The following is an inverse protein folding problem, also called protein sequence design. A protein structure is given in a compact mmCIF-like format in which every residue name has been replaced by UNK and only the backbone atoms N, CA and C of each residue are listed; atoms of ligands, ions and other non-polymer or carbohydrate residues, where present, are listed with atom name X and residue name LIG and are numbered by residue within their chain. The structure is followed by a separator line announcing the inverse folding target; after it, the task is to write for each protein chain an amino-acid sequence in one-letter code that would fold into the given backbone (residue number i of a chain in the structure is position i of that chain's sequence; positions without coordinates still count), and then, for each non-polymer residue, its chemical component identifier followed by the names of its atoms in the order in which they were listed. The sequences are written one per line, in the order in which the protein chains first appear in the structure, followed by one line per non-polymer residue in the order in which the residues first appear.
data_IF_396190467588
#
_entry.id   IF_396190467588
#
_cell.length_a   1.000
_cell.length_b   1.000
_cell.length_c   1.000
_cell.angle_alpha   90.00
_cell.angle_beta   90.00
_cell.angle_gamma   90.00
#
_symmetry.space_group_name_H-M   'P 1'
#
loop_
_entity.id
_entity.type
_entity.pdbx_description
1 polymer ?
#
# COMPACT_ATOMS: atom_id res chain seq x y z
N UNK A 1 2.65 24.35 -20.99
CA UNK A 1 2.46 24.77 -19.46
C UNK A 1 3.03 24.55 -18.20
N UNK A 2 2.46 24.85 -16.98
CA UNK A 2 3.76 24.93 -15.88
C UNK A 2 5.08 25.58 -16.37
N UNK A 3 5.41 25.98 -16.74
CA UNK A 3 6.83 26.42 -17.04
C UNK A 3 6.47 28.15 -17.66
N UNK A 4 7.62 28.68 -16.72
CA UNK A 4 7.54 30.37 -16.57
C UNK A 4 8.52 30.76 -18.09
N UNK A 5 7.55 31.42 -18.80
CA UNK A 5 8.37 31.96 -20.35
C UNK A 5 9.05 33.45 -19.96
N UNK A 6 9.76 33.38 -20.16
CA UNK A 6 10.48 35.01 -20.07
C UNK A 6 10.53 35.52 -21.64
N UNK A 7 10.19 36.34 -21.84
CA UNK A 7 10.28 37.34 -23.34
C UNK A 7 11.82 37.79 -23.54
N UNK A 8 11.92 37.75 -24.53
CA UNK A 8 12.90 38.50 -25.65
C UNK A 8 12.54 39.60 -26.21
N UNK A 9 13.48 40.74 -26.23
CA UNK A 9 13.51 41.98 -27.24
C UNK A 9 13.41 41.71 -28.64
N UNK A 10 13.14 40.42 -29.23
CA UNK A 10 13.10 40.21 -30.25
C UNK A 10 11.36 39.52 -30.45
N UNK A 11 10.60 38.72 -29.27
CA UNK A 11 9.77 38.63 -29.52
C UNK A 11 8.66 39.89 -29.47
N UNK A 12 8.97 40.78 -29.64
CA UNK A 12 8.12 42.23 -30.05
C UNK A 12 8.16 42.53 -31.05
N UNK A 13 8.01 42.37 -32.10
CA UNK A 13 8.12 43.11 -33.66
C UNK A 13 8.47 44.43 -33.34
N UNK A 14 9.60 45.40 -33.70
CA UNK A 14 9.51 46.89 -34.10
C UNK A 14 10.07 47.19 -35.61
N UNK A 15 9.40 48.14 -36.13
CA UNK A 15 9.73 48.61 -36.95
C UNK A 15 9.62 50.25 -37.05
N UNK A 16 10.75 51.52 -37.27
CA UNK A 16 9.79 52.44 -37.28
C UNK A 16 10.23 52.45 -38.65
N UNK A 17 9.45 53.68 -39.28
CA UNK A 17 9.06 54.36 -40.97
C UNK A 17 9.93 55.39 -41.50
N UNK A 18 10.44 55.99 -40.22
CA UNK A 18 12.03 57.10 -40.61
C UNK A 18 13.29 56.34 -40.45
N UNK A 19 13.10 55.35 -40.26
CA UNK A 19 14.66 54.16 -39.93
C UNK A 19 15.40 55.07 -39.18
N UNK A 20 15.45 55.82 -38.27
CA UNK A 20 16.23 56.31 -37.31
C UNK A 20 16.40 55.18 -35.94
N UNK A 21 15.05 54.83 -35.48
CA UNK A 21 15.47 53.85 -34.71
C UNK A 21 15.05 52.34 -34.96
N UNK A 22 16.11 51.68 -34.61
CA UNK A 22 16.47 50.31 -34.64
C UNK A 22 15.82 49.13 -33.86
N UNK A 23 15.22 50.01 -32.71
CA UNK A 23 14.76 48.78 -31.30
C UNK A 23 14.27 49.81 -30.69
N UNK A 24 12.84 49.39 -29.93
CA UNK A 24 11.65 50.46 -29.03
C UNK A 24 12.63 50.20 -28.02
N UNK A 25 12.11 51.80 -27.43
CA UNK A 25 12.81 52.03 -25.90
C UNK A 25 11.84 51.31 -24.62
N UNK A 26 10.62 51.45 -24.74
CA UNK A 26 9.79 50.53 -23.87
C UNK A 26 8.41 49.95 -24.67
N UNK A 27 8.02 49.06 -24.18
CA UNK A 27 7.08 48.01 -23.97
C UNK A 27 5.78 48.27 -22.98
N UNK A 28 4.31 48.97 -23.92
CA UNK A 28 3.59 49.33 -22.68
C UNK A 28 2.57 48.00 -22.92
N UNK A 29 2.05 47.59 -21.57
CA UNK A 29 0.68 47.07 -21.70
C UNK A 29 -0.33 47.48 -22.00
N UNK A 30 -1.10 47.11 -22.86
CA UNK A 30 -2.43 47.72 -23.19
C UNK A 30 -3.91 47.19 -22.69
N UNK A 31 -3.67 45.69 -22.43
CA UNK A 31 -4.76 44.87 -22.22
C UNK A 31 -3.79 43.95 -21.16
N UNK A 32 -4.27 43.45 -20.11
CA UNK A 32 -3.47 42.25 -19.15
C UNK A 32 -3.69 41.15 -19.91
N UNK A 33 -3.11 39.92 -19.27
CA UNK A 33 -3.36 38.80 -20.30
C UNK A 33 -4.94 37.98 -20.06
N UNK A 34 -4.99 37.22 -20.50
CA UNK A 34 -6.68 36.52 -20.73
C UNK A 34 -6.42 35.22 -19.56
N UNK A 35 -5.46 34.70 -19.26
CA UNK A 35 -5.20 33.75 -18.26
C UNK A 35 -3.72 33.80 -17.92
N UNK A 36 -3.69 33.17 -16.68
CA UNK A 36 -2.11 32.63 -16.11
C UNK A 36 -1.89 34.22 -15.36
N UNK A 37 -0.58 34.47 -15.31
CA UNK A 37 0.05 35.55 -14.60
C UNK A 37 1.12 36.09 -14.94
N UNK A 38 1.05 37.58 -15.78
CA UNK A 38 1.86 38.13 -16.56
C UNK A 38 2.38 38.98 -15.30
N UNK A 39 3.60 39.26 -15.59
CA UNK A 39 4.29 39.63 -14.12
C UNK A 39 5.56 40.69 -15.45
N UNK A 40 5.41 41.95 -14.35
CA UNK A 40 6.59 43.41 -14.83
C UNK A 40 7.89 43.57 -14.30
N UNK A 41 9.26 43.27 -14.75
CA UNK A 41 9.77 44.04 -13.79
C UNK A 41 10.40 44.93 -13.99
N UNK A 42 10.67 46.53 -12.54
CA UNK A 42 10.30 47.48 -12.45
C UNK A 42 9.65 48.28 -12.84
N UNK A 43 8.48 47.87 -13.22
CA UNK A 43 7.14 48.49 -14.45
C UNK A 43 7.39 50.28 -13.87
N UNK A 44 7.00 50.94 -14.90
CA UNK A 44 6.83 52.29 -14.66
C UNK A 44 8.15 53.28 -14.39
N UNK A 45 9.40 52.23 -14.27
CA UNK A 45 10.43 52.98 -14.08
C UNK A 45 10.84 52.75 -12.74
N UNK A 46 10.26 52.24 -11.52
CA UNK A 46 9.80 51.77 -10.11
C UNK A 46 11.25 50.85 -10.04
N UNK A 47 11.85 50.80 -8.85
CA UNK A 47 12.80 49.21 -8.30
C UNK A 47 11.59 48.52 -7.70
N UNK A 48 10.93 47.69 -7.84
CA UNK A 48 9.87 46.98 -7.22
C UNK A 48 10.10 45.78 -7.39
N UNK A 49 10.87 45.53 -8.42
CA UNK A 49 10.77 43.96 -8.66
C UNK A 49 9.81 43.36 -9.88
N UNK A 50 9.83 42.06 -9.61
CA UNK A 50 8.62 41.71 -10.29
C UNK A 50 7.16 41.15 -9.32
N UNK A 51 6.42 41.60 -10.26
CA UNK A 51 4.98 42.28 -9.72
C UNK A 51 3.85 41.35 -11.27
N UNK A 52 2.80 41.63 -10.60
CA UNK A 52 1.42 41.81 -11.80
C UNK A 52 1.58 42.70 -12.70
N UNK A 53 1.53 42.76 -14.08
CA UNK A 53 1.61 43.69 -14.85
C UNK A 53 0.06 44.12 -14.73
N UNK A 54 -0.34 45.45 -14.82
CA UNK A 54 -0.89 46.09 -14.92
C UNK A 54 -1.70 47.21 -16.36
N UNK A 55 -2.97 47.14 -16.77
CA UNK A 55 -2.95 47.87 -17.73
C UNK A 55 -2.11 49.65 -17.88
N UNK A 56 -1.53 49.95 -18.67
CA UNK A 56 -0.65 50.81 -18.73
C UNK A 56 0.63 51.05 -18.28
N UNK A 57 0.76 50.14 -17.74
CA UNK A 57 2.42 49.67 -17.05
C UNK A 57 2.98 49.63 -18.19
N UNK A 58 4.57 50.22 -18.36
CA UNK A 58 5.42 50.07 -19.17
C UNK A 58 6.87 49.41 -18.64
N UNK A 59 7.70 48.87 -19.68
CA UNK A 59 9.25 48.14 -19.33
C UNK A 59 9.78 48.60 -20.58
N UNK A 60 11.15 48.58 -19.93
CA UNK A 60 12.12 48.98 -21.16
C UNK A 60 12.88 47.77 -21.93
N UNK A 61 12.31 47.04 -21.35
CA UNK A 61 12.76 45.32 -22.19
C UNK A 61 11.84 44.23 -22.57
N UNK A 62 11.91 43.87 -23.51
CA UNK A 62 11.10 42.54 -23.33
C UNK A 62 11.47 41.36 -22.09
N UNK A 63 12.90 41.47 -22.07
CA UNK A 63 12.83 40.47 -21.14
C UNK A 63 12.83 40.93 -19.52
N UNK A 64 12.36 41.94 -19.50
CA UNK A 64 11.62 43.17 -17.88
C UNK A 64 9.76 42.10 -18.11
N UNK A 65 9.55 41.44 -18.82
CA UNK A 65 8.19 40.51 -18.96
C UNK A 65 8.77 39.08 -18.44
N UNK A 66 7.41 38.39 -18.13
CA UNK A 66 7.57 37.03 -18.13
C UNK A 66 6.23 36.37 -17.72
N UNK A 67 5.84 35.74 -18.16
CA UNK A 67 4.05 35.10 -18.39
C UNK A 67 4.49 33.66 -17.64
N UNK A 68 3.68 33.27 -16.89
CA UNK A 68 3.35 32.00 -15.86
C UNK A 68 1.48 31.32 -16.71
N UNK A 69 1.52 30.11 -17.31
CA UNK A 69 0.55 29.99 -17.45
C UNK A 69 -0.40 29.57 -16.50
N UNK A 70 -1.58 29.25 -16.96
CA UNK A 70 -2.47 28.91 -15.63
C UNK A 70 -2.22 27.13 -15.47
N UNK A 71 -1.78 26.78 -14.59
CA UNK A 71 -1.55 25.66 -13.85
C UNK A 71 -2.48 24.16 -14.66
N UNK A 72 -1.92 23.22 -15.11
CA UNK A 72 -2.52 22.79 -16.12
C UNK A 72 -3.73 22.79 -17.58
N UNK A 73 -3.12 24.10 -18.22
CA UNK A 73 -3.98 24.72 -18.84
C UNK A 73 -3.30 24.94 -20.71
N UNK A 74 -3.75 24.40 -21.62
CA UNK A 74 -3.37 24.47 -22.66
C UNK A 74 -4.03 25.44 -23.49
N UNK A 75 -5.14 26.69 -23.31
CA UNK A 75 -5.66 27.28 -23.98
C UNK A 75 -4.29 28.29 -23.66
N UNK A 76 -4.46 29.14 -25.37
CA UNK A 76 -3.92 30.22 -25.55
C UNK A 76 -3.89 31.42 -24.99
N UNK A 77 -2.71 32.18 -24.32
CA UNK A 77 -2.46 33.50 -23.44
C UNK A 77 -2.44 34.72 -24.86
N UNK A 78 -3.24 35.70 -23.94
CA UNK A 78 -3.16 36.90 -25.13
C UNK A 78 -3.18 37.95 -24.34
N UNK A 79 -2.52 38.86 -24.86
CA UNK A 79 -2.18 40.38 -23.73
C UNK A 79 -2.21 41.52 -24.98
N UNK A 80 -2.27 42.25 -25.07
CA UNK A 80 -2.29 43.86 -25.79
C UNK A 80 -0.77 44.60 -25.49
N UNK A 81 -0.26 44.75 -26.65
CA UNK A 81 0.79 46.03 -26.09
C UNK A 81 0.86 47.29 -27.14
N UNK A 82 1.82 47.96 -27.04
CA UNK A 82 2.34 48.95 -27.82
C UNK A 82 3.29 49.49 -27.39
N UNK A 83 4.42 49.42 -28.02
CA UNK A 83 5.64 49.98 -28.57
C UNK A 83 6.64 50.85 -28.64
N UNK A 84 7.32 52.34 -27.73
CA UNK A 84 7.69 52.93 -27.69
C UNK A 84 8.78 53.23 -28.93
N UNK A 85 9.28 54.09 -29.52
CA UNK A 85 10.49 54.65 -30.49
C UNK A 85 11.39 55.43 -29.32
N UNK A 86 11.38 56.16 -28.31
CA UNK A 86 11.67 56.78 -27.55
C UNK A 86 11.05 58.46 -28.01
N UNK A 87 9.83 58.35 -28.63
CA UNK A 87 9.64 59.67 -28.66
C UNK A 87 8.16 59.48 -28.76
N UNK A 88 7.54 58.17 -29.18
CA UNK A 88 6.00 58.10 -29.44
C UNK A 88 5.96 56.83 -28.75
N UNK A 89 4.35 56.50 -28.76
CA UNK A 89 4.07 55.24 -28.37
C UNK A 89 3.35 54.98 -30.03
N UNK A 90 3.36 53.25 -30.54
CA UNK A 90 2.95 53.09 -31.42
C UNK A 90 1.51 53.44 -31.60
N UNK A 91 0.99 53.75 -32.85
CA UNK A 91 -0.61 54.29 -33.12
C UNK A 91 -1.68 53.40 -32.69
N UNK A 92 -1.24 52.07 -32.72
CA UNK A 92 -2.35 50.91 -32.04
C UNK A 92 -1.64 50.25 -31.32
N UNK A 93 -2.90 49.61 -30.69
CA UNK A 93 -2.02 48.25 -29.85
C UNK A 93 -2.05 46.96 -30.41
N UNK A 94 -0.69 45.78 -30.50
CA UNK A 94 -1.11 44.81 -31.15
C UNK A 94 -0.90 44.31 -29.70
N UNK A 95 -1.37 42.53 -30.10
CA UNK A 95 -1.90 41.28 -29.63
C UNK A 95 -0.33 40.46 -29.75
N UNK A 96 -0.08 40.11 -28.55
CA UNK A 96 0.49 38.95 -28.10
C UNK A 96 -0.01 37.45 -28.12
N UNK A 97 -0.09 36.30 -28.51
CA UNK A 97 -0.20 35.20 -28.21
C UNK A 97 0.60 34.54 -28.09
N UNK A 98 0.34 33.87 -26.99
CA UNK A 98 1.35 32.88 -26.53
C UNK A 98 0.52 31.45 -26.50
N UNK A 99 0.94 30.60 -27.75
CA UNK A 99 0.33 29.36 -27.53
C UNK A 99 0.82 28.75 -26.41
N UNK A 100 0.56 28.02 -25.90
CA UNK A 100 0.61 26.52 -24.61
C UNK A 100 0.62 25.60 -24.93
N UNK A 101 1.71 24.73 -25.08
CA UNK A 101 1.72 22.91 -25.68
C UNK A 101 1.50 22.27 -24.34
N UNK A 102 0.57 21.23 -23.87
CA UNK A 102 0.63 20.34 -23.04
C UNK A 102 1.68 19.74 -22.53
N UNK A 103 1.82 19.53 -21.21
CA UNK A 103 3.21 18.94 -20.40
C UNK A 103 2.71 17.37 -19.71
N UNK A 104 2.98 16.76 -19.62
CA UNK A 104 2.97 15.58 -19.00
C UNK A 104 3.31 16.01 -17.26
N UNK A 105 1.54 15.76 -16.38
CA UNK A 105 1.69 15.53 -15.38
C UNK A 105 2.06 13.84 -14.52
N UNK A 106 2.19 14.19 -13.29
CA UNK A 106 2.28 12.86 -12.59
C UNK A 106 0.70 12.64 -11.96
N UNK A 107 0.60 11.39 -12.26
CA UNK A 107 -0.80 10.88 -11.25
C UNK A 107 -0.72 11.21 -10.00
N UNK A 108 -1.69 11.60 -9.55
CA UNK A 108 -2.11 11.82 -8.05
C UNK A 108 -2.68 10.55 -7.27
N UNK A 109 -2.55 10.42 -6.22
CA UNK A 109 -3.66 9.52 -4.91
C UNK A 109 -5.02 10.86 -4.65
N UNK A 110 -6.24 11.15 -5.05
CA UNK A 110 -6.67 11.93 -4.90
C UNK A 110 -7.50 11.20 -3.73
N UNK A 111 -7.52 10.08 -3.21
CA UNK A 111 -7.84 9.84 -1.44
C UNK A 111 -6.85 8.78 -1.38
N UNK A 112 -6.63 8.80 -0.15
CA UNK A 112 -6.03 7.07 0.67
C UNK A 112 -6.79 6.33 1.60
N UNK A 113 -6.19 5.46 1.41
CA UNK A 113 -6.92 4.40 2.18
C UNK A 113 -6.22 4.31 3.66
N UNK A 114 -7.18 4.41 4.80
CA UNK A 114 -6.91 4.05 6.01
C UNK A 114 -6.14 2.71 6.46
N UNK A 115 -5.16 2.97 7.54
CA UNK A 115 -4.39 1.50 7.82
C UNK A 115 -5.77 0.68 8.21
N UNK A 116 -5.09 -0.62 8.29
CA UNK A 116 -6.25 -1.62 9.43
C UNK A 116 -5.58 -2.70 9.53
N UNK A 117 -6.46 -2.62 10.83
CA UNK A 117 -6.02 -4.00 11.93
C UNK A 117 -6.83 -5.21 11.51
N UNK A 118 -6.47 -5.84 11.42
CA UNK A 118 -7.17 -7.48 11.47
C UNK A 118 -6.44 -8.49 11.73
N UNK A 119 -6.92 -9.78 12.53
CA UNK A 119 -6.82 -11.01 12.98
C UNK A 119 -6.28 -11.87 12.09
N UNK A 120 -4.96 -12.39 12.24
CA UNK A 120 -4.55 -13.81 11.32
C UNK A 120 -5.66 -14.91 11.07
N UNK A 121 -5.58 -14.90 9.91
CA UNK A 121 -6.46 -16.38 9.17
C UNK A 121 -7.85 -15.53 8.99
N UNK A 122 -8.19 -14.17 8.68
CA UNK A 122 -9.20 -13.61 8.76
C UNK A 122 -8.88 -12.78 7.95
N UNK A 123 -9.76 -12.34 6.71
CA UNK A 123 -9.40 -11.80 5.17
C UNK A 123 -10.19 -9.96 5.86
N UNK A 124 -9.01 -9.13 6.15
CA UNK A 124 -9.75 -7.47 6.18
C UNK A 124 -9.46 -6.81 4.48
N UNK A 125 -10.54 -6.00 4.63
CA UNK A 125 -10.52 -4.89 3.66
C UNK A 125 -9.80 -3.88 3.52
N UNK A 126 -9.71 -3.15 2.38
CA UNK A 126 -9.02 -1.83 2.30
C UNK A 126 -9.47 -1.35 1.79
N UNK A 127 -10.45 0.54 1.70
CA UNK A 127 -11.38 0.67 1.30
C UNK A 127 -10.78 2.58 0.98
N UNK A 128 -10.86 3.16 0.23
CA UNK A 128 -11.24 4.51 0.13
C UNK A 128 -9.48 4.80 -0.68
N UNK A 129 -8.97 4.12 -1.56
CA UNK A 129 -8.02 4.55 -2.26
C UNK A 129 -8.56 4.98 -3.80
N UNK A 130 -8.06 6.31 -4.56
CA UNK A 130 -8.66 6.55 -5.53
C UNK A 130 -7.26 7.35 -6.44
N UNK A 131 -6.96 7.26 -7.47
CA UNK A 131 -6.30 7.88 -8.17
C UNK A 131 -6.98 8.40 -9.34
N UNK A 132 -6.14 9.93 -9.78
CA UNK A 132 -6.32 11.07 -11.00
C UNK A 132 -5.50 11.06 -11.70
N UNK A 133 -5.94 11.56 -13.09
CA UNK A 133 -4.57 12.07 -14.24
C UNK A 133 -5.19 13.37 -14.36
N UNK A 134 -4.22 14.24 -14.65
CA UNK A 134 -5.14 15.51 -15.75
C UNK A 134 -4.80 15.30 -17.20
N UNK A 135 -4.18 14.49 -17.62
CA UNK A 135 -3.90 14.00 -19.02
C UNK A 135 -4.05 13.02 -19.41
N UNK A 136 -3.89 12.13 -18.37
CA UNK A 136 -4.16 10.80 -18.53
C UNK A 136 -5.28 9.92 -18.68
N UNK A 137 -5.99 9.25 -19.47
CA UNK A 137 -7.32 8.56 -19.07
C UNK A 137 -7.19 7.06 -18.80
N UNK A 138 -5.69 6.86 -19.05
CA UNK A 138 -5.39 5.42 -18.74
C UNK A 138 -4.04 5.31 -18.07
N UNK A 139 -4.29 4.23 -17.04
CA UNK A 139 -3.19 4.25 -16.02
C UNK A 139 -2.73 2.93 -15.37
N UNK A 140 -1.65 2.56 -15.03
CA UNK A 140 -1.14 1.19 -14.93
C UNK A 140 -0.77 1.25 -13.70
N UNK A 141 -1.27 0.37 -12.95
CA UNK A 141 -1.31 0.30 -11.20
C UNK A 141 -0.43 -1.14 -11.00
N UNK A 142 0.04 -0.85 -9.65
CA UNK A 142 1.26 -2.05 -9.36
C UNK A 142 0.71 -2.11 -7.45
N UNK A 143 0.24 -3.09 -7.00
CA UNK A 143 -0.57 -3.38 -5.76
C UNK A 143 0.57 -4.69 -5.35
N UNK A 144 1.31 -3.88 -4.30
CA UNK A 144 2.18 -5.02 -3.24
C UNK A 144 2.31 -5.55 -2.53
N UNK A 145 2.33 -6.51 -1.50
CA UNK A 145 2.46 -6.46 -0.37
C UNK A 145 3.92 -7.01 0.29
N UNK A 146 4.23 -6.54 1.17
CA UNK A 146 5.40 -6.68 1.82
C UNK A 146 5.93 -7.92 2.55
N UNK A 147 4.75 -8.56 2.97
CA UNK A 147 5.07 -9.75 3.62
C UNK A 147 4.04 -11.17 2.61
N UNK A 148 4.16 -12.26 3.37
CA UNK A 148 3.61 -13.24 2.18
C UNK A 148 2.08 -13.92 2.65
N UNK A 149 1.06 -12.60 1.97
CA UNK A 149 0.08 -12.34 1.90
C UNK A 149 -0.63 -12.35 0.67
N UNK A 150 -1.65 -12.65 1.21
CA UNK A 150 -2.71 -12.76 -0.68
C UNK A 150 -3.57 -11.54 -0.95
N UNK A 151 -3.95 -10.98 -2.16
CA UNK A 151 -4.93 -9.73 -2.02
C UNK A 151 -5.72 -10.16 -3.06
N UNK A 152 -7.20 -10.12 -2.91
CA UNK A 152 -7.51 -8.85 -4.62
C UNK A 152 -8.49 -8.34 -4.25
N UNK A 153 -8.76 -8.32 -6.07
CA UNK A 153 -9.58 -6.73 -6.37
C UNK A 153 -11.05 -6.30 -6.04
N UNK A 154 -11.42 -5.31 -6.05
CA UNK A 154 -13.14 -5.52 -5.99
C UNK A 154 -13.68 -5.98 -7.57
N UNK A 155 -13.56 -5.79 -8.63
CA UNK A 155 -13.37 -5.92 -9.72
C UNK A 155 -11.98 -6.46 -10.81
N UNK A 156 -11.76 -6.91 -12.02
CA UNK A 156 -11.30 -7.30 -12.84
C UNK A 156 -11.82 -6.05 -14.14
N UNK A 157 -12.60 -6.46 -14.55
CA UNK A 157 -13.51 -5.79 -15.32
C UNK A 157 -12.77 -4.30 -16.22
N UNK A 158 -12.52 -4.53 -17.38
CA UNK A 158 -11.70 -3.38 -18.39
C UNK A 158 -10.22 -3.24 -17.67
N UNK A 159 -9.63 -4.34 -17.30
CA UNK A 159 -8.14 -3.97 -16.59
C UNK A 159 -7.93 -5.50 -17.55
N UNK A 160 -6.44 -4.56 -17.33
CA UNK A 160 -5.06 -5.76 -18.78
C UNK A 160 -3.95 -6.03 -17.65
N UNK A 161 -4.13 -7.41 -17.20
CA UNK A 161 -3.04 -7.81 -15.82
C UNK A 161 -1.49 -7.99 -17.00
N UNK A 162 -0.16 -7.69 -16.78
CA UNK A 162 0.84 -8.00 -16.35
C UNK A 162 1.58 -8.85 -15.48
N UNK A 163 0.84 -8.81 -14.92
CA UNK A 163 1.15 -9.80 -13.54
C UNK A 163 -0.08 -9.93 -12.46
N UNK A 164 0.08 -10.99 -11.87
CA UNK A 164 -1.00 -11.63 -11.28
C UNK A 164 -2.23 -11.60 -12.54
N UNK A 165 -3.80 -11.83 -11.51
CA UNK A 165 -4.98 -12.21 -12.21
C UNK A 165 -6.11 -11.17 -11.51
N UNK A 166 -5.61 -10.61 -10.50
CA UNK A 166 -6.36 -9.72 -9.60
C UNK A 166 -7.41 -10.74 -8.52
N UNK A 167 -6.84 -12.25 -8.08
CA UNK A 167 -7.43 -13.01 -7.27
C UNK A 167 -6.66 -13.40 -6.65
N UNK A 168 -6.28 -13.16 -5.44
CA UNK A 168 -5.53 -14.27 -4.09
C UNK A 168 -3.96 -13.83 -4.96
N UNK A 169 -3.70 -12.76 -5.33
CA UNK A 169 -2.05 -12.70 -5.85
C UNK A 169 -1.53 -11.63 -4.56
N UNK A 170 0.10 -11.69 -4.33
CA UNK A 170 0.80 -11.01 -3.68
C UNK A 170 1.47 -10.08 -3.99
N UNK A 171 1.56 -10.10 -5.34
CA UNK A 171 1.69 -8.77 -6.63
C UNK A 171 1.21 -9.19 -7.60
N UNK A 172 0.08 -7.77 -7.74
CA UNK A 172 0.04 -7.74 -9.16
C UNK A 172 -0.41 -6.26 -10.14
N UNK A 173 0.28 -6.36 -11.09
CA UNK A 173 0.25 -4.80 -12.01
C UNK A 173 -0.67 -5.19 -13.11
N UNK A 174 -1.80 -4.18 -13.17
CA UNK A 174 -2.35 -4.58 -14.14
C UNK A 174 -2.62 -2.42 -14.88
N UNK A 175 -3.07 -2.65 -15.95
CA UNK A 175 -4.01 -1.07 -16.82
C UNK A 175 -5.30 -1.37 -16.92
N UNK A 176 -5.48 -0.11 -17.22
CA UNK A 176 -6.78 0.25 -17.52
C UNK A 176 -7.61 2.12 -17.50
N UNK A 177 -8.36 2.04 -17.65
CA UNK A 177 -8.91 3.34 -17.88
C UNK A 177 -8.80 3.60 -16.23
N UNK A 178 -8.49 5.26 -15.95
CA UNK A 178 -8.96 5.50 -14.60
C UNK A 178 -9.75 5.41 -14.09
N UNK A 179 -10.79 5.08 -14.50
CA UNK A 179 -12.34 4.49 -14.13
C UNK A 179 -12.52 3.00 -13.45
N UNK A 180 -11.87 2.68 -14.73
CA UNK A 180 -11.62 0.90 -14.00
C UNK A 180 -10.32 0.20 -13.36
N UNK A 181 -8.98 1.40 -13.02
CA UNK A 181 -8.60 1.02 -12.22
C UNK A 181 -9.36 1.84 -10.36
N UNK A 182 -9.73 2.96 -10.55
CA UNK A 182 -10.33 3.06 -9.43
C UNK A 182 -11.73 2.30 -8.69
N UNK A 183 -12.41 1.61 -9.62
CA UNK A 183 -13.28 0.46 -9.52
C UNK A 183 -12.72 -0.51 -8.46
N UNK A 184 -11.53 -1.38 -8.72
CA UNK A 184 -10.54 -2.43 -8.96
C UNK A 184 -9.64 -1.99 -7.41
N UNK A 185 -9.97 -1.22 -7.35
CA UNK A 185 -8.68 -0.90 -5.92
C UNK A 185 -9.95 0.02 -5.06
N UNK A 186 -11.37 0.18 -5.36
CA UNK A 186 -12.48 0.59 -4.49
C UNK A 186 -12.31 -0.07 -3.37
N UNK A 187 -11.88 -1.62 -3.10
CA UNK A 187 -12.27 -2.57 -2.04
C UNK A 187 -11.09 -3.55 -2.53
N UNK A 188 -10.22 -3.68 -1.61
CA UNK A 188 -8.88 -4.63 -1.59
C UNK A 188 -9.25 -5.88 -0.69
N UNK A 189 -9.47 -7.05 -0.65
CA UNK A 189 -9.32 -7.63 0.79
C UNK A 189 -8.00 -8.46 0.71
N UNK A 190 -7.33 -8.26 1.62
CA UNK A 190 -5.96 -8.97 2.21
C UNK A 190 -6.17 -10.19 3.18
N UNK A 191 -5.43 -11.25 2.99
CA UNK A 191 -5.54 -12.07 3.84
C UNK A 191 -4.00 -12.06 4.28
N UNK A 192 -3.63 -12.61 5.41
CA UNK A 192 -2.37 -13.06 5.63
C UNK A 192 -1.64 -14.51 5.14
N UNK A 193 -0.93 -14.67 5.03
CA UNK A 193 -0.61 -16.44 5.29
C UNK A 193 -1.07 -17.07 6.78
N UNK A 194 -1.32 -18.30 6.49
CA UNK A 194 -2.35 -18.93 7.36
C UNK A 194 -0.86 -18.72 8.67
N UNK A 195 -1.80 -18.43 10.03
CA UNK A 195 -0.63 -18.66 11.24
C UNK A 195 0.38 -17.45 10.84
N UNK A 196 0.33 -16.23 10.32
CA UNK A 196 1.28 -15.25 10.71
C UNK A 196 0.81 -13.76 10.72
N UNK A 197 1.11 -13.53 12.09
CA UNK A 197 0.82 -12.62 13.10
C UNK A 197 1.50 -11.41 12.71
N UNK A 198 2.17 -11.63 11.70
CA UNK A 198 3.50 -10.31 10.92
C UNK A 198 2.76 -9.15 10.91
N UNK A 199 3.04 -7.78 11.32
CA UNK A 199 2.38 -6.62 10.63
C UNK A 199 3.15 -6.76 9.27
N UNK A 200 2.37 -6.17 8.36
CA UNK A 200 2.70 -5.67 6.86
C UNK A 200 2.79 -4.18 6.56
N UNK A 201 2.97 -3.98 5.02
CA UNK A 201 2.63 -3.36 4.08
C UNK A 201 1.93 -3.20 3.41
N UNK A 202 0.92 -2.49 2.22
CA UNK A 202 0.44 -3.10 0.86
C UNK A 202 0.84 -1.95 0.81
N UNK A 203 1.45 -1.71 -0.86
CA UNK A 203 2.08 -0.38 -1.66
C UNK A 203 0.74 -0.67 -2.48
N UNK A 204 0.87 1.00 -2.81
CA UNK A 204 -0.23 1.09 -4.66
C UNK A 204 0.37 2.42 -5.10
N UNK A 205 1.20 1.33 -6.47
CA UNK A 205 2.48 2.63 -7.00
C UNK A 205 1.36 2.57 -8.55
N UNK A 206 0.89 3.87 -8.50
CA UNK A 206 0.59 4.20 -9.80
C UNK A 206 1.47 5.20 -10.73
N UNK A 207 1.27 4.71 -12.46
CA UNK A 207 1.92 5.49 -13.15
C UNK A 207 1.32 5.18 -14.26
N UNK A 208 1.47 6.66 -15.35
CA UNK A 208 1.38 6.96 -16.42
C UNK A 208 2.13 6.37 -17.38
N UNK A 209 3.17 6.17 -17.26
CA UNK A 209 4.13 5.64 -18.08
C UNK A 209 5.12 6.96 -18.52
N UNK A 210 4.83 8.25 -18.88
CA UNK A 210 5.96 9.50 -18.61
C UNK A 210 5.84 10.14 -17.38
N UNK A 211 5.91 10.57 -16.46
CA UNK A 211 6.20 10.86 -16.00
C UNK A 211 6.50 9.60 -14.13
N UNK A 212 6.99 10.41 -13.43
CA UNK A 212 7.85 9.08 -12.46
C UNK A 212 6.44 8.80 -11.47
N UNK A 213 5.97 7.48 -11.06
CA UNK A 213 5.67 6.80 -10.53
C UNK A 213 5.69 7.23 -8.66
N UNK A 214 4.11 7.41 -8.69
CA UNK A 214 3.74 7.97 -7.28
C UNK A 214 2.88 6.75 -6.18
N UNK A 215 3.56 6.46 -5.25
CA UNK A 215 3.77 5.31 -4.33
C UNK A 215 2.55 6.00 -2.91
N UNK A 216 1.25 4.89 -3.08
CA UNK A 216 0.50 5.42 -1.68
C UNK A 216 0.99 3.96 -0.72
N UNK A 217 0.72 3.85 0.63
CA UNK A 217 0.79 2.83 1.56
C UNK A 217 0.11 2.92 2.44
N UNK A 218 -0.35 1.29 2.90
CA UNK A 218 -1.03 1.12 4.07
C UNK A 218 -0.38 0.36 4.97
N UNK A 219 -0.52 0.89 6.43
CA UNK A 219 0.00 -0.35 6.85
C UNK A 219 -1.04 -1.26 7.61
N UNK A 220 -0.39 -2.50 7.92
CA UNK A 220 -1.37 -3.62 7.86
C UNK A 220 -1.07 -4.40 9.59
N UNK A 221 -1.47 -3.47 10.27
CA UNK A 221 -1.55 -4.76 12.47
C UNK A 221 -2.25 -5.71 12.08
N UNK A 222 -1.45 -6.94 12.34
CA UNK A 222 -1.97 -8.48 12.41
C UNK A 222 -1.91 -8.60 13.61
N UNK A 223 -3.19 -8.97 14.37
CA UNK A 223 -2.88 -9.16 15.82
C UNK A 223 -3.18 -11.46 15.70
N UNK A 224 -2.32 -11.59 16.63
CA UNK A 224 -2.18 -12.55 16.89
C UNK A 224 -3.60 -13.28 17.32
N UNK A 225 -4.25 -14.25 16.65
CA UNK A 225 -5.42 -15.29 17.33
C UNK A 225 -4.47 -16.43 17.83
N UNK A 226 -5.61 -17.14 19.30
CA UNK A 226 -4.84 -18.39 19.72
C UNK A 226 -5.64 -19.30 19.01
N UNK A 227 -4.45 -20.19 18.27
CA UNK A 227 -4.94 -21.65 17.44
C UNK A 227 -5.18 -22.81 18.53
N UNK A 228 -5.94 -23.68 17.62
CA UNK A 228 -5.76 -25.02 18.70
C UNK A 228 -4.41 -25.79 18.29
N UNK A 229 -4.52 -26.75 19.06
CA UNK A 229 -2.94 -27.68 19.34
C UNK A 229 -3.09 -28.61 18.46
N UNK A 230 -2.20 -29.19 17.70
CA UNK A 230 -2.26 -30.65 17.49
C UNK A 230 -1.13 -31.76 17.74
N UNK A 231 -2.01 -32.70 17.51
CA UNK A 231 -0.99 -33.91 17.91
C UNK A 231 -0.80 -34.70 16.63
N UNK A 232 -0.07 -35.73 17.20
CA UNK A 232 0.31 -37.30 16.14
C UNK A 232 -0.36 -38.42 16.46
N UNK A 233 -1.15 -39.28 15.91
CA UNK A 233 -1.02 -40.77 16.07
C UNK A 233 1.07 -41.29 16.22
N UNK A 234 0.51 -42.29 17.26
CA UNK A 234 1.93 -42.72 17.44
C UNK A 234 1.99 -44.15 18.07
N UNK A 235 2.65 -44.63 17.66
CA UNK A 235 2.84 -47.05 18.04
C UNK A 235 3.75 -46.66 19.40
N UNK A 236 3.21 -47.46 20.41
CA UNK A 236 4.50 -48.05 21.17
C UNK A 236 4.43 -49.82 21.38
N UNK A 237 5.37 -50.47 20.91
CA UNK A 237 5.48 -51.55 20.63
C UNK A 237 6.50 -52.11 22.26
N UNK A 238 5.48 -52.76 23.57
CA UNK A 238 6.33 -53.62 24.18
C UNK A 238 6.16 -55.02 24.30
N UNK A 239 6.71 -55.68 25.43
CA UNK A 239 6.66 -57.15 25.05
C UNK A 239 5.67 -57.25 26.87
N UNK A 240 4.90 -58.73 26.29
CA UNK A 240 4.06 -59.39 27.13
C UNK A 240 4.56 -59.34 28.42
N UNK A 241 3.74 -58.88 29.78
CA UNK A 241 3.90 -58.79 31.09
C UNK A 241 4.38 -57.37 31.29
N UNK A 242 4.93 -56.18 30.52
CA UNK A 242 6.20 -55.12 30.29
C UNK A 242 4.77 -54.29 30.42
N UNK A 243 5.23 -53.11 31.31
CA UNK A 243 4.20 -51.88 30.88
C UNK A 243 5.41 -50.47 30.69
N UNK A 244 4.58 -49.73 30.26
CA UNK A 244 5.17 -48.76 28.84
C UNK A 244 4.68 -47.32 29.65
N UNK A 245 6.06 -46.88 30.23
CA UNK A 245 5.76 -45.36 30.87
C UNK A 245 5.79 -44.12 29.80
N UNK A 246 5.06 -43.26 29.51
CA UNK A 246 4.73 -43.03 28.60
C UNK A 246 5.75 -41.68 29.30
N UNK A 247 5.90 -40.74 27.88
CA UNK A 247 6.68 -39.71 27.88
C UNK A 247 5.45 -38.34 27.44
N UNK A 248 5.50 -36.80 27.06
CA UNK A 248 5.22 -35.70 26.90
C UNK A 248 5.25 -35.82 25.31
N UNK A 249 6.84 -36.50 25.16
CA UNK A 249 7.02 -36.06 23.43
C UNK A 249 6.62 -37.04 22.50
N UNK A 250 6.23 -38.78 23.07
CA UNK A 250 5.64 -39.44 22.45
C UNK A 250 3.93 -38.78 21.85
N UNK A 251 3.23 -37.88 22.57
CA UNK A 251 2.33 -37.60 22.06
C UNK A 251 2.22 -36.35 20.69
N UNK A 252 3.51 -36.30 20.48
CA UNK A 252 3.84 -35.04 19.00
C UNK A 252 2.76 -34.14 19.11
N UNK A 253 2.79 -33.58 20.13
CA UNK A 253 2.26 -32.47 20.43
C UNK A 253 3.00 -30.74 19.64
N UNK A 254 1.90 -30.41 19.26
CA UNK A 254 2.38 -29.13 18.30
C UNK A 254 1.49 -27.95 18.50
N UNK A 255 2.34 -26.77 18.79
CA UNK A 255 1.47 -25.50 18.75
C UNK A 255 1.68 -24.52 18.00
N UNK A 256 1.09 -23.99 17.42
CA UNK A 256 1.37 -23.18 16.27
C UNK A 256 1.32 -21.49 17.08
N UNK A 257 0.95 -21.42 18.19
CA UNK A 257 1.53 -20.06 19.50
C UNK A 257 2.35 -20.24 20.10
N UNK A 258 3.08 -21.81 20.28
CA UNK A 258 3.94 -22.13 21.06
C UNK A 258 3.44 -22.33 22.24
N UNK A 259 2.06 -22.79 22.41
CA UNK A 259 1.71 -22.92 23.73
C UNK A 259 2.20 -24.37 24.41
N UNK A 260 2.42 -24.31 25.67
CA UNK A 260 2.60 -25.66 26.40
C UNK A 260 1.86 -26.37 26.51
N UNK A 261 1.79 -27.79 26.26
CA UNK A 261 0.93 -28.86 26.51
C UNK A 261 0.12 -29.22 27.91
N UNK A 262 -0.48 -28.36 28.46
CA UNK A 262 -1.57 -28.84 29.93
C UNK A 262 -1.13 -29.63 30.74
N UNK A 263 -2.45 -30.61 29.34
CA UNK A 263 -3.04 -31.75 29.77
C UNK A 263 -3.60 -32.39 28.53
N UNK A 264 -3.62 -33.80 28.81
CA UNK A 264 -4.01 -34.56 27.94
C UNK A 264 -5.46 -35.11 28.53
N UNK A 265 -6.06 -35.41 27.27
CA UNK A 265 -7.53 -35.78 27.68
C UNK A 265 -7.73 -37.13 26.97
N UNK A 266 -8.01 -38.81 27.63
CA UNK A 266 -8.15 -39.86 27.20
C UNK A 266 -9.30 -40.45 27.23
N UNK A 267 -9.10 -41.30 25.97
CA UNK A 267 -10.80 -42.46 26.34
C UNK A 267 -9.44 -43.75 26.84
N UNK A 268 -10.85 -44.47 27.43
CA UNK A 268 -10.08 -45.85 28.12
C UNK A 268 -9.53 -46.53 27.14
N UNK A 269 -8.62 -47.26 27.68
CA UNK A 269 -7.83 -48.38 26.65
C UNK A 269 -9.07 -49.67 25.93
N UNK A 270 -8.87 -49.66 25.22
CA UNK A 270 -9.51 -51.07 24.80
C UNK A 270 -8.97 -52.39 24.97
N UNK A 271 -7.52 -51.99 25.55
CA UNK A 271 -7.66 -53.41 25.65
C UNK A 271 -6.23 -52.97 26.49
N UNK A 272 -5.57 -53.99 27.75
CA UNK A 272 -4.67 -53.70 28.76
C UNK A 272 -5.06 -52.25 29.66
N UNK A 273 -4.51 -52.02 30.74
CA UNK A 273 -5.09 -50.77 31.95
C UNK A 273 -4.05 -49.68 31.37
N UNK A 274 -4.73 -48.72 31.44
CA UNK A 274 -3.85 -47.43 31.48
C UNK A 274 -4.22 -46.41 32.61
N UNK A 275 -2.75 -46.04 33.62
CA UNK A 275 -3.04 -45.54 34.96
C UNK A 275 -2.23 -44.37 35.06
N UNK A 276 -2.46 -43.55 35.74
CA UNK A 276 -1.00 -42.53 36.69
C UNK A 276 -0.70 -43.36 37.99
N UNK A 277 0.66 -43.73 37.18
CA UNK A 277 1.37 -44.41 38.53
C UNK A 277 2.24 -43.75 39.66
N UNK A 278 1.46 -43.15 40.18
CA UNK A 278 1.95 -41.87 41.08
C UNK A 278 1.85 -42.51 42.36
N UNK A 279 1.60 -43.59 43.34
CA UNK A 279 1.69 -44.62 44.39
C UNK A 279 0.24 -43.85 45.43
N UNK A 280 -0.55 -43.28 44.34
CA UNK A 280 -1.52 -42.70 44.95
C UNK A 280 -2.83 -43.78 45.97
N UNK A 281 -2.80 -43.86 47.60
CA UNK A 281 -3.87 -44.42 48.03
C UNK A 281 -3.35 -45.66 48.73
N UNK A 282 -1.29 -45.21 48.80
CA UNK A 282 -0.58 -46.28 49.53
C UNK A 282 -0.10 -47.54 48.77
N UNK A 283 -0.18 -47.36 47.08
CA UNK A 283 0.41 -48.24 46.02
C UNK A 283 2.02 -47.31 46.15
N UNK A 284 2.86 -48.37 45.63
CA UNK A 284 4.15 -47.69 45.14
C UNK A 284 4.60 -47.48 43.96
N UNK A 285 4.80 -46.05 44.14
CA UNK A 285 4.70 -45.38 42.66
C UNK A 285 5.89 -45.50 41.70
N UNK A 286 5.50 -45.65 40.37
CA UNK A 286 6.55 -45.90 39.08
C UNK A 286 6.86 -47.58 39.39
N UNK A 287 6.45 -48.52 40.03
CA UNK A 287 6.42 -49.79 40.20
C UNK A 287 6.09 -50.65 38.89
N UNK A 288 5.26 -50.60 38.02
CA UNK A 288 4.28 -50.70 36.69
C UNK A 288 3.11 -51.36 37.35
N UNK A 289 2.64 -51.52 38.59
CA UNK A 289 1.45 -52.00 38.53
C UNK A 289 0.34 -51.21 39.19
N UNK A 290 -1.02 -51.75 39.13
CA UNK A 290 -2.11 -50.95 39.76
C UNK A 290 -2.32 -51.09 40.73
N UNK A 291 -2.14 -50.14 41.98
CA UNK A 291 -2.54 -50.63 43.82
C UNK A 291 -2.76 -49.84 44.01
N UNK A 292 -2.97 -50.00 45.16
CA UNK A 292 -3.47 -49.22 46.16
C UNK A 292 -4.72 -48.01 46.08
N UNK A 293 -5.04 -47.72 45.27
CA UNK A 293 -5.46 -46.44 44.87
C UNK A 293 -5.24 -45.81 43.41
N UNK A 294 -4.61 -46.26 42.98
CA UNK A 294 -4.20 -45.94 41.55
C UNK A 294 -5.68 -46.34 40.41
N UNK A 295 -6.36 -45.88 39.57
CA UNK A 295 -7.52 -45.99 38.86
C UNK A 295 -6.87 -46.20 37.92
N UNK A 296 -7.44 -47.02 36.87
CA UNK A 296 -7.36 -46.87 35.39
C UNK A 296 -8.32 -45.83 34.86
N UNK A 297 -7.73 -45.35 33.78
CA UNK A 297 -7.63 -43.91 33.08
C UNK A 297 -9.37 -44.17 32.12
N UNK A 298 -10.58 -44.04 32.80
CA UNK A 298 -11.96 -43.49 32.60
C UNK A 298 -11.69 -42.60 31.02
N UNK A 299 -13.31 -42.40 30.11
CA UNK A 299 -13.30 -42.00 29.20
C UNK A 299 -13.49 -40.35 29.73
N UNK A 300 -12.57 -39.39 29.24
CA UNK A 300 -12.74 -37.99 29.44
C UNK A 300 -11.90 -37.56 30.77
N UNK A 301 -11.22 -38.84 31.19
CA UNK A 301 -10.13 -38.55 32.42
C UNK A 301 -8.65 -37.33 31.59
N UNK A 302 -8.82 -36.92 32.56
CA UNK A 302 -7.22 -36.00 31.80
C UNK A 302 -6.19 -35.80 32.93
N UNK A 303 -5.10 -35.76 31.93
CA UNK A 303 -3.65 -36.19 32.91
C UNK A 303 -2.67 -34.78 32.32
N UNK A 304 -2.34 -34.24 33.43
CA UNK A 304 -1.83 -32.96 33.34
C UNK A 304 -0.52 -33.45 33.05
N UNK A 305 0.56 -32.51 32.26
CA UNK A 305 1.70 -32.79 31.45
C UNK A 305 2.69 -33.08 32.63
N UNK A 306 2.70 -32.55 33.61
CA UNK A 306 3.56 -32.97 35.18
C UNK A 306 3.65 -34.08 35.45
N UNK A 307 1.98 -34.78 34.82
CA UNK A 307 1.93 -36.32 35.37
C UNK A 307 2.08 -37.27 34.47
N UNK A 308 2.74 -36.71 32.97
CA UNK A 308 2.58 -37.79 31.58
C UNK A 308 3.88 -38.98 31.68
N UNK A 309 4.65 -38.57 32.73
CA UNK A 309 5.96 -39.05 33.14
C UNK A 309 5.25 -40.38 34.67
N UNK A 310 4.17 -40.44 34.84
CA UNK A 310 3.92 -41.73 35.44
C UNK A 310 2.53 -42.25 35.07
N UNK A 311 2.27 -41.68 33.68
CA UNK A 311 1.27 -42.32 32.55
C UNK A 311 1.42 -44.02 32.59
N UNK A 312 1.11 -44.69 32.66
CA UNK A 312 1.46 -46.20 32.59
C UNK A 312 0.39 -46.94 31.87
N UNK A 313 0.70 -47.98 30.73
CA UNK A 313 -0.15 -48.92 30.09
C UNK A 313 0.73 -50.04 30.09
N UNK A 314 -0.21 -50.79 30.56
CA UNK A 314 0.31 -52.53 30.34
C UNK A 314 -0.72 -53.44 29.73
N UNK A 315 -0.20 -54.24 28.91
CA UNK A 315 -1.09 -55.47 28.69
C UNK A 315 -1.80 -55.87 29.71
N UNK A 316 -3.17 -56.79 29.11
CA UNK A 316 -3.77 -57.77 30.19
C UNK A 316 -2.25 -58.99 30.46
N UNK A 317 -2.21 -59.61 31.22
CA UNK A 317 -1.41 -60.90 32.02
C UNK A 317 -1.69 -61.77 30.48
N UNK A 318 -0.67 -62.69 30.05
CA UNK A 318 -0.46 -63.56 29.14
C UNK A 318 -0.64 -62.97 27.50
N UNK A 319 -1.11 -61.78 27.39
CA UNK A 319 -1.81 -61.09 26.21
C UNK A 319 -0.70 -60.96 25.11
N UNK A 320 -0.75 -62.17 24.11
CA UNK A 320 -0.50 -62.18 22.90
C UNK A 320 -0.72 -61.77 21.66
N UNK A 321 0.17 -60.41 20.99
CA UNK A 321 -0.75 -59.92 20.08
C UNK A 321 -0.86 -61.09 18.69
#
# INVERSE_FOLDING_TARGET
EDTLLTFANSDFSFTDVDGEDTSFSRIQITTIESSGDLECQNANGEADGWQDCVADDYVTAGTSLRLTPAANSVADITFSFKVHDGTAYSASSYVMTVSVTAANDAPTFSATANDLTVNEDTAGTITGTTVADIDDSSLTMTVASTQSATFSLATTTGLTFSAGDGTSDNTMTFSGTTANVNNAIATVTWTSQLNNNNNAQLSFTVSDGEAGDVVDTVAITVNAVQDLPTAADFTVTVDEDNAHVFTASEFGYTDVDDDAMALVTFQAASAGTLWVDDGNGGGTADDGVVNGGESAIANGNTVATAALAKLTWAPAANANG
#
